data_IF_890780822933
#
_entry.id   IF_890780822933
#
_cell.length_a   1.000
_cell.length_b   1.000
_cell.length_c   1.000
_cell.angle_alpha   90.00
_cell.angle_beta   90.00
_cell.angle_gamma   90.00
#
_symmetry.space_group_name_H-M   'P 1'
#
loop_
_entity.id
_entity.type
_entity.pdbx_description
1 polymer ?
#
# COMPACT_ATOMS: atom_id res chain seq x y z
N UNK A 1 9.44 29.27 -2.70
CA UNK A 1 9.99 28.44 -1.77
C UNK A 1 10.09 26.88 -2.02
N UNK A 2 10.85 27.08 -3.20
CA UNK A 2 10.67 25.36 -3.58
C UNK A 2 10.93 24.31 -2.56
N UNK A 3 10.23 23.75 -2.58
CA UNK A 3 10.35 22.66 -1.64
C UNK A 3 11.34 21.63 -2.65
N UNK A 4 13.01 21.99 -1.93
CA UNK A 4 13.74 20.49 -2.57
C UNK A 4 13.34 19.32 -2.38
N UNK A 5 13.14 18.81 -3.42
CA UNK A 5 12.83 17.16 -3.46
C UNK A 5 14.18 16.58 -3.40
N UNK A 6 13.99 15.57 -2.32
CA UNK A 6 15.49 14.77 -2.17
C UNK A 6 15.90 14.08 -3.48
N UNK A 7 15.08 13.84 -4.49
CA UNK A 7 15.59 13.23 -5.77
C UNK A 7 14.20 13.62 -6.25
N UNK A 8 14.65 14.37 -7.63
CA UNK A 8 14.03 15.02 -8.91
C UNK A 8 12.93 13.97 -9.76
N UNK A 9 11.79 14.00 -9.53
CA UNK A 9 10.66 13.77 -9.81
C UNK A 9 9.96 14.27 -11.18
N UNK A 10 9.53 13.32 -12.15
CA UNK A 10 9.03 13.63 -12.96
C UNK A 10 8.12 13.19 -13.49
N UNK A 11 6.65 13.80 -14.49
CA UNK A 11 5.89 12.92 -15.26
C UNK A 11 6.09 11.80 -16.27
N UNK A 12 6.15 10.85 -16.20
CA UNK A 12 6.32 9.73 -17.08
C UNK A 12 5.26 8.59 -17.29
N UNK A 13 5.58 7.48 -17.74
CA UNK A 13 4.47 6.19 -18.50
C UNK A 13 5.34 5.07 -18.53
N UNK A 14 4.71 4.21 -17.47
CA UNK A 14 4.93 2.71 -17.68
C UNK A 14 4.24 2.01 -17.68
N UNK A 15 4.04 0.77 -18.47
CA UNK A 15 2.75 -0.02 -18.61
C UNK A 15 2.00 0.59 -18.86
N UNK A 16 1.77 1.66 -19.91
CA UNK A 16 0.42 2.95 -20.49
C UNK A 16 0.02 3.53 -19.38
N UNK A 17 0.52 3.23 -18.49
CA UNK A 17 0.23 4.29 -16.88
C UNK A 17 0.64 5.57 -16.80
N UNK A 18 0.32 6.67 -17.08
CA UNK A 18 1.10 7.59 -16.76
C UNK A 18 1.45 7.42 -14.83
N UNK A 19 2.72 7.81 -14.47
CA UNK A 19 2.65 8.14 -13.07
C UNK A 19 4.31 9.32 -12.60
N UNK A 20 4.54 8.89 -11.74
CA UNK A 20 6.08 9.68 -11.78
C UNK A 20 6.90 9.21 -11.39
N UNK A 21 7.81 9.33 -12.01
CA UNK A 21 9.41 8.40 -12.22
C UNK A 21 10.70 9.69 -11.67
N UNK A 22 11.31 8.93 -11.41
CA UNK A 22 12.83 9.42 -11.19
C UNK A 22 13.94 8.65 -11.99
N UNK A 23 15.13 9.14 -12.26
CA UNK A 23 16.24 9.02 -12.81
C UNK A 23 17.30 8.56 -12.20
N UNK A 24 17.53 7.03 -12.53
CA UNK A 24 18.06 6.35 -11.86
C UNK A 24 19.84 6.50 -11.29
N UNK A 25 20.47 7.45 -12.53
CA UNK A 25 21.79 8.33 -11.79
C UNK A 25 21.55 9.25 -10.78
N UNK A 26 20.67 9.89 -10.73
CA UNK A 26 19.89 10.95 -9.66
C UNK A 26 20.02 10.09 -8.35
N UNK A 27 18.90 8.83 -8.21
CA UNK A 27 19.20 8.09 -7.13
C UNK A 27 20.60 7.55 -6.54
N UNK A 28 21.18 7.13 -7.30
CA UNK A 28 22.50 6.42 -7.75
C UNK A 28 23.36 7.64 -6.83
N UNK A 29 23.80 8.30 -7.69
CA UNK A 29 24.44 9.75 -6.84
C UNK A 29 23.77 10.30 -5.28
N UNK A 30 22.69 10.38 -5.07
CA UNK A 30 22.02 10.66 -4.25
C UNK A 30 22.65 9.95 -2.79
N UNK A 31 22.13 8.29 -3.00
CA UNK A 31 22.43 7.16 -2.16
C UNK A 31 24.03 6.90 -2.26
N UNK A 32 24.93 7.52 -2.84
CA UNK A 32 26.25 7.74 -2.74
C UNK A 32 26.74 5.82 -2.77
N UNK A 33 26.52 5.28 -3.68
CA UNK A 33 26.71 4.19 -3.85
C UNK A 33 27.91 4.15 -4.43
N UNK A 34 29.11 3.49 -3.77
CA UNK A 34 30.61 2.89 -4.17
C UNK A 34 30.41 1.98 -5.73
N UNK A 35 29.96 1.35 -6.11
CA UNK A 35 29.86 0.53 -7.05
C UNK A 35 29.34 1.85 -8.25
N UNK A 36 30.39 1.57 -9.82
CA UNK A 36 29.97 2.25 -10.84
C UNK A 36 28.26 1.91 -10.80
N UNK A 37 28.02 2.53 -11.61
CA UNK A 37 26.09 2.95 -11.91
C UNK A 37 25.67 1.64 -13.12
N UNK A 38 26.84 1.30 -13.93
CA UNK A 38 26.00 0.29 -14.54
C UNK A 38 26.04 -1.01 -14.09
N UNK A 39 27.00 -1.02 -13.51
CA UNK A 39 27.03 -2.70 -13.07
C UNK A 39 26.54 -2.72 -11.10
N UNK A 40 26.10 -1.54 -11.18
CA UNK A 40 25.11 -1.76 -9.66
C UNK A 40 23.54 -1.82 -9.68
N UNK A 41 23.02 -1.22 -11.05
CA UNK A 41 21.82 -1.12 -11.35
C UNK A 41 21.35 -2.49 -12.41
N UNK A 42 22.31 -2.96 -12.83
CA UNK A 42 21.62 -4.22 -13.94
C UNK A 42 22.01 -5.19 -12.57
N UNK A 43 22.92 -5.09 -10.99
CA UNK A 43 22.88 -6.43 -10.43
C UNK A 43 21.83 -6.43 -9.67
N UNK A 44 21.22 -5.08 -9.24
CA UNK A 44 19.50 -4.40 -8.88
C UNK A 44 18.63 -5.05 -9.33
N UNK A 45 18.13 -4.75 -10.83
CA UNK A 45 17.14 -5.07 -11.47
C UNK A 45 17.38 -6.83 -11.81
N UNK A 46 18.52 -7.50 -11.87
CA UNK A 46 18.70 -9.21 -11.82
C UNK A 46 18.18 -9.99 -10.09
N UNK A 47 18.69 -8.69 -9.44
CA UNK A 47 18.81 -9.32 -8.06
C UNK A 47 17.02 -9.26 -7.30
N UNK A 48 16.60 -8.57 -7.85
CA UNK A 48 15.04 -7.94 -6.83
C UNK A 48 14.16 -8.50 -7.77
N UNK A 49 14.45 -8.50 -9.14
CA UNK A 49 13.56 -9.39 -10.40
C UNK A 49 12.59 -8.32 -10.82
N UNK A 50 13.11 -6.72 -10.46
CA UNK A 50 12.48 -5.71 -11.34
C UNK A 50 12.01 -6.02 -12.79
N UNK A 51 10.84 -5.51 -13.12
CA UNK A 51 10.58 -5.92 -14.58
C UNK A 51 10.55 -4.71 -15.67
N UNK A 52 11.13 -5.04 -16.63
CA UNK A 52 11.18 -3.48 -18.08
C UNK A 52 9.87 -3.52 -18.02
N UNK A 53 9.48 -2.07 -18.43
CA UNK A 53 8.03 -1.39 -18.65
C UNK A 53 6.97 -1.15 -17.31
N UNK A 54 7.28 -2.27 -16.35
CA UNK A 54 6.53 -2.07 -15.27
C UNK A 54 6.98 -1.66 -13.61
N UNK A 55 8.79 -1.52 -13.80
CA UNK A 55 9.33 -0.96 -12.59
C UNK A 55 10.79 0.25 -13.00
N UNK A 56 10.85 -0.09 -14.39
CA UNK A 56 11.78 1.02 -15.06
C UNK A 56 11.99 1.07 -16.59
N UNK A 57 12.09 1.82 -17.31
CA UNK A 57 12.38 1.51 -18.38
C UNK A 57 13.74 2.26 -19.03
N UNK A 58 14.78 1.71 -19.43
CA UNK A 58 15.68 1.62 -20.56
C UNK A 58 15.71 2.94 -21.29
N UNK A 59 16.55 3.76 -21.20
CA UNK A 59 16.86 5.22 -22.08
C UNK A 59 18.20 5.61 -22.53
N UNK A 60 18.52 5.51 -24.00
CA UNK A 60 19.94 5.72 -24.33
C UNK A 60 19.70 7.63 -23.96
N UNK A 61 21.23 7.60 -23.46
CA UNK A 61 21.59 9.08 -23.32
C UNK A 61 21.94 9.39 -24.56
N UNK A 62 22.03 10.57 -24.81
CA UNK A 62 22.33 12.10 -25.98
C UNK A 62 23.54 11.78 -25.90
N UNK A 63 23.81 11.11 -27.08
CA UNK A 63 25.65 10.66 -27.59
C UNK A 63 26.08 11.86 -28.52
N UNK A 64 27.21 12.50 -28.39
CA UNK A 64 27.67 13.59 -29.20
C UNK A 64 28.92 12.88 -30.04
N UNK A 65 29.13 11.60 -29.73
CA UNK A 65 30.03 11.00 -30.76
C UNK A 65 30.32 9.51 -29.49
N UNK A 66 30.21 8.36 -30.16
CA UNK A 66 30.15 6.56 -29.73
C UNK A 66 28.95 6.31 -29.06
N UNK A 67 29.07 5.08 -28.57
CA UNK A 67 28.06 4.40 -28.26
C UNK A 67 27.66 5.08 -27.02
N UNK A 68 26.06 4.89 -27.48
CA UNK A 68 25.09 6.29 -26.13
C UNK A 68 25.31 5.08 -24.54
N UNK A 69 25.58 5.63 -23.57
CA UNK A 69 25.39 5.10 -22.56
C UNK A 69 23.43 4.69 -22.20
N UNK A 70 23.57 3.51 -21.51
CA UNK A 70 22.19 3.37 -20.95
C UNK A 70 22.02 3.86 -19.65
N UNK A 71 20.78 4.57 -19.63
CA UNK A 71 20.08 5.19 -18.77
C UNK A 71 18.71 4.69 -18.20
N UNK A 72 18.13 4.71 -16.97
CA UNK A 72 16.96 4.35 -16.39
C UNK A 72 16.13 5.18 -16.06
N UNK A 73 14.94 5.39 -16.56
CA UNK A 73 13.48 5.66 -15.59
C UNK A 73 13.16 4.70 -14.64
N UNK A 74 12.93 5.07 -13.18
CA UNK A 74 12.49 4.10 -12.12
C UNK A 74 11.44 4.80 -11.89
N UNK A 75 10.11 3.87 -11.35
CA UNK A 75 9.45 4.08 -10.81
C UNK A 75 9.71 4.20 -9.41
N UNK A 76 8.87 5.18 -9.03
CA UNK A 76 9.06 5.70 -7.30
C UNK A 76 8.94 4.64 -6.40
N UNK A 77 8.18 2.81 -6.78
CA UNK A 77 8.15 2.39 -5.37
C UNK A 77 9.55 1.24 -6.00
N UNK A 78 10.07 1.19 -7.09
CA UNK A 78 11.59 0.87 -7.51
C UNK A 78 12.74 1.60 -6.60
N UNK A 79 12.72 2.74 -6.68
CA UNK A 79 13.25 3.67 -6.19
C UNK A 79 13.55 3.64 -4.40
N UNK A 80 12.09 3.25 -4.17
CA UNK A 80 11.94 3.47 -2.33
C UNK A 80 12.63 2.14 -1.62
N UNK A 81 12.61 0.85 -3.05
CA UNK A 81 12.71 -0.25 -2.69
C UNK A 81 14.64 -0.39 -2.70
N UNK A 82 15.01 0.28 -3.98
CA UNK A 82 16.34 0.27 -4.19
C UNK A 82 16.97 1.25 -3.03
N UNK A 83 16.58 2.38 -2.19
CA UNK A 83 16.88 2.93 -1.25
C UNK A 83 16.96 2.48 0.48
N UNK A 84 15.74 1.61 0.17
CA UNK A 84 16.16 0.79 1.40
C UNK A 84 16.92 -0.79 1.57
N UNK A 85 17.43 -1.30 0.43
CA UNK A 85 18.38 -2.07 0.60
C UNK A 85 20.05 -1.54 0.37
N UNK A 86 19.99 -0.37 -0.12
CA UNK A 86 21.64 0.12 0.60
C UNK A 86 21.61 0.21 1.89
N UNK A 87 20.96 0.32 2.65
CA UNK A 87 20.74 0.69 3.97
C UNK A 87 22.07 1.88 4.43
N UNK A 88 21.82 2.78 3.66
CA UNK A 88 23.13 3.28 4.54
C UNK A 88 22.32 4.90 4.97
N UNK A 89 22.93 6.11 5.02
CA UNK A 89 22.31 7.27 5.69
C UNK A 89 21.25 7.93 4.69
N UNK A 90 21.85 7.82 3.12
CA UNK A 90 21.05 8.57 2.35
C UNK A 90 19.72 7.50 1.93
N UNK A 91 19.78 6.39 2.34
CA UNK A 91 18.41 5.57 1.79
C UNK A 91 17.74 5.78 3.03
N UNK A 92 18.23 5.68 4.28
CA UNK A 92 17.10 6.32 5.64
C UNK A 92 16.50 7.28 6.20
N UNK A 93 16.96 8.76 5.00
CA UNK A 93 16.59 9.81 4.62
C UNK A 93 15.60 9.66 3.34
N UNK A 94 15.88 8.72 2.25
CA UNK A 94 14.80 8.55 1.59
C UNK A 94 13.51 8.25 2.32
N UNK A 95 13.46 6.78 3.10
CA UNK A 95 12.51 6.09 3.96
C UNK A 95 11.75 7.01 4.85
N UNK A 96 12.94 7.80 5.48
CA UNK A 96 12.02 8.99 6.35
C UNK A 96 11.31 9.90 5.48
N UNK A 97 11.63 10.41 4.62
CA UNK A 97 11.42 11.33 3.42
C UNK A 97 10.01 10.72 2.42
N UNK A 98 9.59 9.15 2.49
CA UNK A 98 8.34 9.01 1.81
C UNK A 98 7.13 8.77 2.92
N UNK A 99 7.64 7.96 4.23
CA UNK A 99 6.83 8.44 5.40
C UNK A 99 6.26 9.46 5.51
N UNK A 100 6.55 10.47 5.61
CA UNK A 100 6.81 11.51 6.10
C UNK A 100 5.65 11.76 4.86
N UNK A 101 5.72 11.75 4.02
CA UNK A 101 4.62 11.86 2.43
C UNK A 101 3.87 11.73 2.31
N UNK A 102 3.70 10.19 2.42
CA UNK A 102 2.66 9.17 3.12
C UNK A 102 1.75 9.73 4.03
N UNK A 103 1.95 10.05 4.43
CA UNK A 103 1.55 10.78 6.01
C UNK A 103 0.29 12.15 5.86
N UNK A 104 1.46 12.85 5.13
CA UNK A 104 1.12 13.80 4.82
C UNK A 104 -0.39 14.18 3.50
N UNK A 105 -0.09 12.87 2.15
CA UNK A 105 -0.91 12.80 1.84
C UNK A 105 -2.25 11.90 2.30
N UNK A 106 -1.87 10.94 3.10
CA UNK A 106 -3.02 10.77 3.82
C UNK A 106 -3.76 11.35 4.55
N UNK A 107 -3.18 12.46 5.49
CA UNK A 107 -4.13 13.55 6.20
C UNK A 107 -4.72 14.41 5.36
N UNK A 108 -4.03 15.08 4.02
CA UNK A 108 -4.89 15.94 3.20
C UNK A 108 -5.63 14.95 2.37
N UNK A 109 -6.08 13.68 2.26
CA UNK A 109 -7.35 12.87 1.94
C UNK A 109 -8.28 12.40 2.38
N UNK A 110 -8.25 13.24 4.29
CA UNK A 110 -9.15 12.89 5.51
C UNK A 110 -9.34 11.88 5.76
N UNK A 111 -8.11 10.66 5.15
CA UNK A 111 -8.10 9.31 5.84
C UNK A 111 -7.35 10.19 7.43
N UNK A 112 -8.06 9.77 8.34
CA UNK A 112 -7.88 10.13 9.89
C UNK A 112 -7.38 8.68 9.80
N UNK A 113 -5.85 8.89 10.91
CA UNK A 113 -5.10 7.97 11.14
C UNK A 113 -6.34 7.65 12.42
N UNK A 114 -7.09 6.73 12.52
CA UNK A 114 -7.41 6.53 13.77
C UNK A 114 -6.53 6.23 15.11
N UNK A 115 -6.59 7.29 15.66
CA UNK A 115 -6.22 7.01 17.06
C UNK A 115 -5.84 5.25 17.85
N UNK A 116 -4.72 4.84 18.50
CA UNK A 116 -4.74 3.66 18.82
C UNK A 116 -6.00 3.33 19.99
N UNK A 117 -6.79 4.52 20.65
CA UNK A 117 -8.12 4.42 21.27
C UNK A 117 -9.11 4.15 20.03
N UNK A 118 -9.23 4.99 19.06
CA UNK A 118 -10.67 4.90 18.17
C UNK A 118 -10.12 3.55 17.40
N UNK A 119 -9.44 2.72 16.99
CA UNK A 119 -8.82 1.21 16.55
C UNK A 119 -8.87 0.17 17.15
N UNK A 120 -8.72 0.42 18.73
CA UNK A 120 -9.40 -0.79 19.49
C UNK A 120 -10.80 -0.36 20.15
N UNK A 121 -11.51 0.71 19.67
CA UNK A 121 -12.77 0.62 19.76
C UNK A 121 -13.47 0.31 19.00
N UNK A 122 -13.53 0.59 17.85
CA UNK A 122 -13.76 -0.09 16.57
C UNK A 122 -13.45 -1.84 16.52
N UNK A 123 -12.46 -2.11 16.68
CA UNK A 123 -12.43 -3.71 16.88
C UNK A 123 -12.56 -4.48 17.75
N UNK A 124 -13.21 -3.81 18.84
CA UNK A 124 -13.95 -4.25 20.36
C UNK A 124 -15.79 -4.31 19.54
N UNK A 125 -16.07 -3.90 18.30
CA UNK A 125 -17.30 -3.69 17.98
C UNK A 125 -17.00 -4.65 16.89
N UNK A 126 -16.24 -5.16 16.14
CA UNK A 126 -16.68 -6.51 14.91
C UNK A 126 -16.59 -7.36 15.87
N UNK A 127 -16.20 -8.11 17.03
CA UNK A 127 -16.96 -9.43 17.70
C UNK A 127 -18.47 -9.13 17.72
N UNK A 128 -18.52 -8.22 18.43
CA UNK A 128 -20.38 -8.03 18.99
C UNK A 128 -21.17 -7.89 17.37
N UNK A 129 -20.44 -7.11 16.32
CA UNK A 129 -21.36 -7.21 14.88
C UNK A 129 -21.62 -8.46 14.56
N UNK A 130 -20.47 -9.13 14.27
CA UNK A 130 -20.62 -10.71 14.11
C UNK A 130 -21.30 -11.38 15.12
N UNK A 131 -21.51 -11.24 15.92
CA UNK A 131 -22.38 -11.78 17.41
C UNK A 131 -23.74 -11.66 16.71
N UNK A 132 -24.07 -10.28 16.62
CA UNK A 132 -25.61 -9.79 16.27
C UNK A 132 -25.73 -10.26 14.54
N UNK A 133 -25.28 -10.68 14.08
CA UNK A 133 -24.86 -11.15 12.48
C UNK A 133 -25.14 -12.54 12.84
N UNK A 134 -24.79 -13.02 13.02
CA UNK A 134 -25.39 -14.39 13.60
C UNK A 134 -26.97 -15.22 14.12
N UNK A 135 -27.30 -13.84 15.06
CA UNK A 135 -28.08 -13.89 15.92
C UNK A 135 -29.22 -13.83 14.66
N UNK A 136 -29.35 -12.84 13.60
CA UNK A 136 -30.47 -11.77 12.96
C UNK A 136 -30.65 -12.87 12.50
N UNK A 137 -32.12 -12.86 11.88
CA UNK A 137 -32.94 -13.49 10.99
C UNK A 137 -33.39 -12.67 9.48
N UNK A 138 -33.65 -11.53 10.26
CA UNK A 138 -34.10 -10.35 9.23
C UNK A 138 -33.10 -10.20 8.03
N UNK A 139 -33.52 -10.74 6.24
CA UNK A 139 -32.57 -10.19 6.05
C UNK A 139 -32.18 -8.77 5.75
N UNK A 140 -33.07 -7.83 5.87
CA UNK A 140 -33.14 -6.51 5.88
C UNK A 140 -31.86 -5.80 6.46
N UNK A 141 -31.76 -6.53 8.02
CA UNK A 141 -31.40 -5.91 9.27
C UNK A 141 -29.86 -6.67 9.05
N UNK A 142 -29.67 -7.90 8.62
CA UNK A 142 -28.38 -8.67 8.04
C UNK A 142 -28.06 -7.99 7.35
N UNK A 143 -27.84 -7.69 6.20
CA UNK A 143 -27.63 -6.52 5.15
C UNK A 143 -27.13 -5.12 5.98
N UNK A 144 -27.65 -4.27 6.70
CA UNK A 144 -27.16 -3.41 7.20
C UNK A 144 -25.93 -3.76 8.31
N UNK A 145 -26.30 -4.98 9.48
CA UNK A 145 -24.82 -5.33 10.23
C UNK A 145 -24.14 -5.64 9.80
N UNK A 146 -23.69 -6.63 8.23
CA UNK A 146 -22.88 -6.55 7.50
C UNK A 146 -22.47 -5.14 6.89
N UNK A 147 -22.79 -4.36 6.43
CA UNK A 147 -22.30 -3.39 5.51
C UNK A 147 -21.43 -2.56 6.72
N UNK A 148 -22.06 -2.26 8.10
CA UNK A 148 -21.40 -1.85 9.14
C UNK A 148 -20.37 -2.50 9.82
N UNK A 149 -20.00 -3.76 9.58
CA UNK A 149 -18.66 -5.12 9.63
C UNK A 149 -18.15 -4.70 8.44
N UNK A 150 -18.45 -4.74 7.61
CA UNK A 150 -17.42 -4.70 6.00
C UNK A 150 -16.71 -3.03 6.34
N UNK A 151 -17.36 -1.77 6.86
CA UNK A 151 -17.27 -0.57 6.60
C UNK A 151 -16.24 -0.55 8.07
N UNK A 152 -15.90 -1.22 9.10
CA UNK A 152 -15.15 -1.60 10.48
C UNK A 152 -14.12 -1.89 10.17
N UNK A 153 -13.87 -3.17 9.40
CA UNK A 153 -13.19 -4.46 8.81
C UNK A 153 -12.03 -3.32 7.52
N UNK A 154 -12.93 -2.45 6.88
CA UNK A 154 -11.26 -1.47 5.86
C UNK A 154 -11.37 -0.64 6.70
N UNK A 155 -11.65 0.27 7.56
CA UNK A 155 -10.95 1.42 8.35
C UNK A 155 -10.05 0.72 9.44
N UNK A 156 -10.07 -0.76 9.85
CA UNK A 156 -9.06 -1.63 10.64
C UNK A 156 -7.94 -1.74 9.35
N UNK A 157 -8.01 -1.81 8.04
CA UNK A 157 -7.34 -2.52 6.92
C UNK A 157 -7.15 -4.28 7.12
N UNK A 158 -8.02 -4.88 7.62
CA UNK A 158 -8.11 -6.47 7.87
C UNK A 158 -9.25 -6.82 7.07
N UNK A 159 -9.14 -7.97 6.12
CA UNK A 159 -9.78 -9.04 5.23
C UNK A 159 -11.84 -8.98 6.32
N UNK A 160 -12.56 -8.56 5.35
CA UNK A 160 -14.07 -8.97 5.77
C UNK A 160 -14.62 -10.05 5.19
N UNK A 161 -14.89 -11.13 6.02
CA UNK A 161 -15.53 -12.03 5.91
C UNK A 161 -16.89 -11.70 5.43
N UNK A 162 -17.29 -12.94 4.12
CA UNK A 162 -18.59 -13.20 3.18
C UNK A 162 -19.55 -13.29 4.06
N UNK A 163 -20.61 -12.68 3.65
CA UNK A 163 -21.97 -12.47 4.12
C UNK A 163 -22.75 -14.10 4.32
N UNK A 164 -22.09 -15.12 3.72
CA UNK A 164 -22.67 -16.58 3.59
C UNK A 164 -21.62 -17.05 4.36
N UNK A 165 -20.59 -17.14 4.79
CA UNK A 165 -19.59 -17.57 5.67
C UNK A 165 -19.62 -17.26 7.44
N UNK A 166 -20.63 -15.92 7.46
CA UNK A 166 -20.76 -15.58 8.90
C UNK A 166 -22.16 -16.73 8.91
N UNK A 167 -22.01 -17.72 9.76
CA UNK A 167 -23.57 -18.75 9.61
C UNK A 167 -24.61 -18.07 10.40
N UNK A 168 -25.96 -18.66 10.70
CA UNK A 168 -26.90 -17.87 11.45
C UNK A 168 -26.64 -19.71 13.07
N UNK A 169 -27.05 -18.89 13.80
CA UNK A 169 -27.30 -19.57 14.92
C UNK A 169 -28.69 -19.95 15.19
N UNK A 170 -29.10 -21.12 15.48
CA UNK A 170 -30.56 -21.99 15.21
C UNK A 170 -31.20 -21.09 16.07
N UNK A 171 -32.14 -20.30 16.08
CA UNK A 171 -33.47 -20.20 17.46
C UNK A 171 -33.52 -21.81 18.66
N UNK A 172 -33.27 -21.19 19.89
CA UNK A 172 -33.54 -22.44 20.69
C UNK A 172 -34.99 -22.02 20.73
N UNK A 173 -36.16 -23.12 20.58
CA UNK A 173 -37.24 -23.21 20.71
C UNK A 173 -37.39 -23.43 21.96
N UNK A 174 -37.82 -22.55 22.87
CA UNK A 174 -38.54 -22.54 24.23
C UNK A 174 -39.43 -23.43 24.17
N UNK A 175 -39.87 -24.35 24.60
CA UNK A 175 -40.82 -25.26 24.53
C UNK A 175 -41.58 -24.26 26.03
N UNK A 176 -42.61 -23.13 25.70
CA UNK A 176 -43.01 -22.73 26.84
C UNK A 176 -44.52 -23.39 27.12
N UNK A 177 -45.30 -24.87 26.70
CA UNK A 177 -46.58 -24.71 27.04
C UNK A 177 -46.33 -26.18 26.64
N UNK A 178 -46.53 -27.55 27.42
CA UNK A 178 -47.09 -28.85 27.61
C UNK A 178 -47.91 -28.91 27.46
N UNK A 179 -49.06 -28.90 26.02
CA UNK A 179 -50.45 -29.18 26.05
C UNK A 179 -50.96 -30.67 26.35
N UNK A 180 -51.45 -30.73 27.61
CA UNK A 180 -51.67 -31.96 28.35
C UNK A 180 -53.39 -32.18 28.15
N UNK A 181 -53.43 -33.14 27.27
CA UNK A 181 -55.02 -33.59 27.14
C UNK A 181 -55.30 -35.10 28.07
#
# INVERSE_FOLDING_TARGET
>A
MSSTALIPVFNGELDGCHQQLCDARDLHQFLQVGRDFSNWIKARIEQYGFIDGEDFSPILAKSTGGRPSQEYHLSIDMAKELAMVENNDQGRQVRRYFIAMERKARESRGATYLSVGQQLAIHRQVPKLLGLLKAETSPAIRQTLYAQLCQHCHLLAIPAPSLESVGRSKPENGDLFPVRG
#
